data_IF_268584253900
#
_entry.id   IF_268584253900
#
_cell.length_a   1.000
_cell.length_b   1.000
_cell.length_c   1.000
_cell.angle_alpha   90.00
_cell.angle_beta   90.00
_cell.angle_gamma   90.00
#
_symmetry.space_group_name_H-M   'P 1'
#
loop_
_entity.id
_entity.type
_entity.pdbx_description
1 polymer ?
#
# COMPACT_ATOMS: atom_id res chain seq x y z
N UNK A 1 -5.95 -9.15 8.57
CA UNK A 1 -4.96 -8.92 7.23
C UNK A 1 -3.40 -8.57 7.40
N UNK A 2 -2.44 -9.39 6.42
CA UNK A 2 -1.53 -9.21 6.41
C UNK A 2 -0.33 -7.95 5.23
N UNK A 3 0.14 -7.06 5.96
CA UNK A 3 0.95 -6.27 5.06
C UNK A 3 2.87 -6.57 4.98
N UNK A 4 3.20 -6.53 4.32
CA UNK A 4 4.60 -6.36 4.07
C UNK A 4 4.86 -5.65 2.76
N UNK A 5 5.91 -5.13 3.12
CA UNK A 5 7.06 -3.98 2.28
C UNK A 5 8.34 -3.70 2.86
N UNK A 6 9.13 -4.21 1.43
CA UNK A 6 10.39 -3.50 1.74
C UNK A 6 10.96 -1.92 1.81
N UNK A 7 12.19 -2.15 2.16
CA UNK A 7 12.22 -0.35 2.18
C UNK A 7 12.82 0.40 1.24
N UNK A 8 13.88 -0.94 0.52
CA UNK A 8 14.79 -0.17 -0.60
C UNK A 8 14.45 0.48 -1.61
N UNK A 9 15.10 2.01 -2.14
CA UNK A 9 14.78 2.62 -3.08
C UNK A 9 15.77 2.64 -4.50
N UNK A 10 15.68 2.74 -5.45
CA UNK A 10 17.20 2.88 -5.92
C UNK A 10 16.67 4.33 -7.32
N UNK A 11 18.05 5.13 -6.99
CA UNK A 11 17.84 6.56 -8.08
C UNK A 11 19.20 6.16 -8.79
N UNK A 12 19.15 5.33 -9.57
CA UNK A 12 19.83 5.25 -10.78
C UNK A 12 20.98 3.73 -10.05
N UNK A 13 21.97 3.39 -10.31
CA UNK A 13 22.95 2.47 -10.05
C UNK A 13 23.56 2.93 -8.78
N UNK A 14 24.21 4.08 -8.33
CA UNK A 14 24.64 3.93 -7.50
C UNK A 14 24.09 4.91 -5.78
N UNK A 15 22.81 5.17 -6.51
CA UNK A 15 22.46 5.72 -5.03
C UNK A 15 21.03 4.83 -4.69
N UNK A 16 21.61 3.67 -3.41
CA UNK A 16 20.32 3.28 -2.63
C UNK A 16 20.33 3.84 -1.74
N UNK A 17 18.89 4.16 -1.45
CA UNK A 17 18.50 4.71 0.02
C UNK A 17 17.15 3.98 0.28
N UNK A 18 17.03 4.05 1.78
CA UNK A 18 15.61 3.18 2.55
C UNK A 18 15.06 4.55 2.48
N UNK A 19 13.33 4.14 2.08
CA UNK A 19 12.55 5.00 1.88
C UNK A 19 11.38 3.85 2.95
N UNK A 20 10.70 4.35 3.76
CA UNK A 20 9.03 3.27 4.51
C UNK A 20 8.28 3.35 3.63
N UNK A 21 8.14 2.14 2.91
CA UNK A 21 7.04 2.09 1.73
C UNK A 21 5.83 1.69 2.31
N UNK A 22 5.68 1.61 3.79
CA UNK A 22 4.24 1.61 4.40
C UNK A 22 4.07 2.76 5.30
N UNK A 23 2.82 2.97 5.06
CA UNK A 23 1.89 3.97 6.02
C UNK A 23 0.60 3.64 6.54
N UNK A 24 0.60 4.36 8.17
CA UNK A 24 -0.37 3.64 8.80
C UNK A 24 -0.82 4.57 9.13
N UNK A 25 -2.34 4.83 9.03
CA UNK A 25 -3.67 6.26 9.41
C UNK A 25 -4.69 5.39 10.27
N UNK A 26 -3.96 5.73 11.66
CA UNK A 26 -5.05 4.89 12.91
C UNK A 26 -5.74 6.35 13.84
N UNK A 27 -7.13 5.91 14.02
CA UNK A 27 -7.72 6.70 15.01
C UNK A 27 -8.17 5.62 15.92
N UNK A 28 -7.81 5.24 17.60
CA UNK A 28 -7.84 4.22 17.81
C UNK A 28 -9.50 3.96 18.07
N UNK A 29 -9.83 2.55 18.47
CA UNK A 29 -11.16 2.36 18.16
C UNK A 29 -12.37 2.80 17.23
N UNK A 30 -11.71 3.70 16.10
CA UNK A 30 -12.57 4.43 15.30
C UNK A 30 -12.01 3.88 13.38
N UNK A 31 -11.15 3.92 13.43
CA UNK A 31 -10.38 3.63 11.92
C UNK A 31 -9.05 3.15 12.17
N UNK A 32 -9.15 2.21 11.21
CA UNK A 32 -7.01 1.43 11.03
C UNK A 32 -6.70 1.07 9.60
N UNK A 33 -6.05 1.49 9.19
CA UNK A 33 -5.79 2.19 7.55
C UNK A 33 -4.42 1.66 7.51
N UNK A 34 -3.98 1.37 6.56
CA UNK A 34 -2.34 0.74 5.92
C UNK A 34 -2.56 1.19 4.52
N UNK A 35 -1.06 1.88 4.35
CA UNK A 35 -1.21 2.22 2.97
C UNK A 35 0.42 1.79 2.33
N UNK A 36 0.20 0.97 1.59
CA UNK A 36 1.70 0.23 1.07
C UNK A 36 2.28 1.34 -0.40
N UNK A 37 2.87 1.45 -1.15
CA UNK A 37 3.35 2.56 -2.22
C UNK A 37 4.03 1.53 -3.06
N UNK A 38 4.47 1.35 -4.12
CA UNK A 38 5.06 1.22 -5.04
C UNK A 38 5.34 2.41 -6.42
N UNK A 39 6.77 2.10 -7.29
CA UNK A 39 7.02 2.60 -8.24
C UNK A 39 7.76 3.87 -7.77
N UNK A 40 7.17 4.83 -9.03
CA UNK A 40 8.14 6.40 -8.61
C UNK A 40 8.33 6.62 -7.09
N UNK A 41 9.41 6.96 -6.56
CA UNK A 41 9.48 7.52 -5.25
C UNK A 41 8.89 9.03 -4.94
N UNK A 42 8.96 9.88 -5.77
CA UNK A 42 8.88 11.34 -6.58
C UNK A 42 7.32 11.08 -6.30
N UNK A 43 6.63 10.42 -7.17
CA UNK A 43 5.41 10.60 -7.35
C UNK A 43 4.74 9.62 -5.59
N UNK A 44 5.29 8.49 -5.79
CA UNK A 44 4.27 8.27 -4.16
C UNK A 44 4.30 9.08 -3.25
N UNK A 45 5.64 9.78 -3.00
CA UNK A 45 5.94 11.34 -1.82
C UNK A 45 4.64 11.98 -1.94
N UNK A 46 4.44 12.20 -3.14
CA UNK A 46 3.49 13.78 -3.55
C UNK A 46 2.16 13.04 -3.30
N UNK A 47 1.95 12.20 -3.73
CA UNK A 47 0.76 11.08 -3.91
C UNK A 47 0.34 11.62 -1.73
N UNK A 48 1.30 11.18 -1.12
CA UNK A 48 1.30 10.92 0.22
C UNK A 48 1.57 12.46 0.93
N UNK A 49 1.73 12.98 0.36
CA UNK A 49 1.74 14.47 1.46
C UNK A 49 0.09 15.17 0.77
N UNK A 50 -0.55 15.20 -0.72
CA UNK A 50 -1.40 15.26 -0.87
C UNK A 50 -2.85 14.78 -0.04
N UNK A 51 -2.62 13.25 -0.07
CA UNK A 51 -3.49 12.32 0.09
C UNK A 51 -4.07 13.49 1.80
N UNK A 52 -3.14 13.89 2.89
CA UNK A 52 -3.47 14.43 4.20
C UNK A 52 -4.09 15.51 3.79
N UNK A 53 -4.42 16.05 2.70
CA UNK A 53 -5.34 17.24 3.11
C UNK A 53 -6.30 17.20 1.36
N UNK A 54 -6.53 16.16 0.88
CA UNK A 54 -6.98 16.10 -0.38
C UNK A 54 -8.51 15.69 0.31
N UNK A 55 -9.34 16.14 -1.07
CA UNK A 55 -10.91 16.21 -0.60
C UNK A 55 -11.65 15.74 -1.86
N UNK A 56 -12.87 15.49 -1.14
CA UNK A 56 -13.77 14.48 -2.45
C UNK A 56 -15.19 15.36 -2.08
N UNK A 57 -15.72 15.62 -2.80
CA UNK A 57 -17.20 16.20 -3.20
C UNK A 57 -18.13 14.97 -1.83
N UNK A 58 -18.50 15.58 -1.18
CA UNK A 58 -19.61 14.84 0.34
C UNK A 58 -20.76 14.42 -0.62
N UNK A 59 -21.22 15.29 -1.63
CA UNK A 59 -22.82 14.82 -1.99
C UNK A 59 -23.61 16.05 -1.63
N UNK A 60 -24.92 16.86 -1.66
CA UNK A 60 -25.60 17.60 -1.79
C UNK A 60 -25.82 18.14 -0.32
N UNK A 61 -25.57 17.37 0.57
CA UNK A 61 -25.54 17.54 1.96
C UNK A 61 -24.20 17.10 3.12
N UNK A 62 -23.23 16.43 2.74
CA UNK A 62 -22.28 16.31 3.41
C UNK A 62 -21.12 17.14 3.21
N UNK A 63 -19.97 17.33 3.98
CA UNK A 63 -19.11 17.97 4.11
C UNK A 63 -18.16 17.19 3.81
N UNK A 64 -16.91 18.02 2.98
CA UNK A 64 -16.04 17.08 1.67
C UNK A 64 -15.27 15.73 3.24
N UNK A 65 -15.18 14.92 1.83
CA UNK A 65 -14.89 13.77 2.23
C UNK A 65 -13.25 13.84 2.18
N UNK A 66 -12.34 13.33 3.26
CA UNK A 66 -10.81 13.26 3.57
C UNK A 66 -10.29 11.77 4.00
N UNK A 67 -9.17 11.37 3.88
CA UNK A 67 -8.94 9.99 4.37
C UNK A 67 -9.23 9.64 5.90
N UNK A 68 -9.91 10.75 7.23
CA UNK A 68 -9.61 10.68 7.80
C UNK A 68 -10.64 11.05 8.49
N UNK A 69 -11.98 11.38 7.70
CA UNK A 69 -13.19 11.52 7.96
C UNK A 69 -14.33 10.61 6.98
N UNK A 70 -13.54 9.83 5.88
CA UNK A 70 -14.38 8.74 5.30
C UNK A 70 -15.05 8.08 6.40
N UNK A 71 -16.21 7.87 5.59
CA UNK A 71 -17.06 6.45 6.89
C UNK A 71 -17.13 4.82 6.08
N UNK A 72 -15.96 5.41 4.86
CA UNK A 72 -15.96 3.88 4.39
C UNK A 72 -14.31 4.03 4.01
N UNK A 73 -14.31 2.24 4.01
CA UNK A 73 -12.63 2.46 2.93
C UNK A 73 -12.80 2.27 1.63
N UNK A 74 -13.84 2.44 1.09
CA UNK A 74 -14.28 2.52 -0.53
C UNK A 74 -13.96 4.01 -0.55
N UNK A 75 -14.83 4.84 0.55
CA UNK A 75 -14.40 6.52 0.07
C UNK A 75 -12.99 6.75 0.51
N UNK A 76 -12.00 5.84 1.24
CA UNK A 76 -10.88 5.86 1.54
C UNK A 76 -9.93 5.82 0.00
N UNK A 77 -10.79 4.83 -0.67
CA UNK A 77 -9.54 4.35 -1.76
C UNK A 77 -10.10 5.69 -3.10
N UNK A 78 -11.45 6.21 -2.85
CA UNK A 78 -11.30 7.14 -3.60
C UNK A 78 -10.66 8.21 -3.86
N UNK A 79 -10.87 8.80 -2.65
CA UNK A 79 -9.64 10.28 -1.77
C UNK A 79 -8.31 10.14 -2.13
N UNK A 80 -7.46 8.72 -1.96
CA UNK A 80 -6.79 8.53 -2.53
C UNK A 80 -6.50 8.65 -3.79
N UNK A 81 -7.12 8.01 -5.18
CA UNK A 81 -7.32 8.06 -6.04
C UNK A 81 -7.75 9.21 -6.59
N UNK A 82 -8.10 10.08 -5.81
CA UNK A 82 -8.02 11.81 -5.98
C UNK A 82 -6.25 11.95 -5.67
N UNK A 83 -5.58 11.90 -4.58
CA UNK A 83 -4.67 12.52 -4.74
C UNK A 83 -4.33 12.05 -5.83
N UNK A 84 -3.85 10.99 -6.36
CA UNK A 84 -2.91 10.36 -7.54
C UNK A 84 -3.66 11.28 -8.44
N UNK A 85 -4.48 11.03 -9.38
CA UNK A 85 -4.85 12.10 -10.60
C UNK A 85 -4.30 13.86 -10.10
N UNK A 86 -4.40 14.07 -9.01
CA UNK A 86 -4.16 15.31 -8.92
C UNK A 86 -2.67 15.62 -8.75
N UNK A 87 -1.68 14.65 -8.21
CA UNK A 87 -0.21 14.56 -8.54
C UNK A 87 0.24 14.52 -10.22
N UNK A 88 -1.09 13.38 -10.56
CA UNK A 88 -0.70 13.20 -12.13
C UNK A 88 -1.23 14.50 -12.91
N UNK A 89 -1.66 15.35 -12.85
CA UNK A 89 -2.20 16.61 -13.41
C UNK A 89 -0.96 17.70 -13.16
N UNK A 90 -0.16 17.79 -11.83
CA UNK A 90 0.68 18.81 -12.08
C UNK A 90 2.33 18.25 -11.93
N UNK A 91 2.30 17.08 -12.06
CA UNK A 91 3.90 16.31 -12.16
C UNK A 91 4.09 15.32 -13.78
N UNK A 92 2.84 15.05 -13.83
CA UNK A 92 2.65 13.84 -15.45
C UNK A 92 3.14 14.66 -16.80
N UNK A 93 2.84 15.99 -17.22
CA UNK A 93 3.50 16.89 -18.34
C UNK A 93 5.17 16.82 -18.11
N UNK A 94 5.62 16.94 -16.74
CA UNK A 94 7.12 17.52 -16.77
C UNK A 94 7.37 15.81 -16.41
N UNK A 95 7.07 14.87 -15.99
CA UNK A 95 7.71 13.68 -16.08
C UNK A 95 7.79 13.03 -17.55
N UNK A 96 6.35 13.54 -18.04
CA UNK A 96 6.58 13.05 -19.74
C UNK A 96 7.29 13.72 -20.76
N UNK A 97 7.86 14.63 -20.49
CA UNK A 97 8.96 15.46 -21.14
C UNK A 97 10.54 15.11 -20.93
N UNK A 98 10.70 14.61 -19.71
CA UNK A 98 12.10 14.07 -18.75
C UNK A 98 12.16 12.84 -19.26
N UNK A 99 10.98 11.74 -19.98
CA UNK A 99 11.06 10.65 -20.68
C UNK A 99 10.66 9.90 -19.58
N UNK A 100 10.37 10.36 -18.62
CA UNK A 100 9.98 9.35 -17.24
C UNK A 100 8.49 9.07 -16.97
N UNK A 101 8.26 7.52 -16.87
CA UNK A 101 6.56 7.49 -16.78
C UNK A 101 6.46 7.43 -15.62
N UNK A 102 5.07 8.19 -15.31
CA UNK A 102 4.37 8.22 -13.81
C UNK A 102 3.69 6.90 -13.82
N UNK A 103 4.44 5.92 -13.15
CA UNK A 103 4.61 4.61 -12.56
C UNK A 103 4.14 4.78 -11.15
N UNK A 104 2.83 4.82 -10.36
CA UNK A 104 2.95 4.68 -9.18
C UNK A 104 1.59 3.69 -9.15
N UNK A 105 1.59 2.48 -7.91
CA UNK A 105 0.63 1.65 -7.54
C UNK A 105 0.24 1.95 -6.12
N UNK A 106 -0.65 2.03 -5.47
CA UNK A 106 -0.86 1.70 -4.13
C UNK A 106 -1.74 0.54 -3.79
N UNK A 107 -1.42 -0.56 -2.56
CA UNK A 107 -2.28 -0.97 -1.98
C UNK A 107 -2.91 -0.37 -0.60
N UNK A 108 -4.17 -0.20 -0.20
CA UNK A 108 -4.93 0.60 0.77
C UNK A 108 -5.41 -0.82 1.26
N UNK A 109 -5.53 -1.04 2.45
CA UNK A 109 -6.18 -2.22 3.22
C UNK A 109 -6.75 -1.84 5.24
N UNK A 110 -7.52 -1.87 5.21
CA UNK A 110 -7.94 -1.73 6.94
C UNK A 110 -9.45 -1.80 6.77
N UNK A 111 -9.62 -1.34 8.01
CA UNK A 111 -10.85 -1.16 8.76
C UNK A 111 -11.54 0.09 9.40
N UNK A 112 -12.67 0.44 9.00
CA UNK A 112 -13.64 1.60 9.18
C UNK A 112 -14.35 1.06 9.70
N UNK A 113 -14.95 1.82 11.03
CA UNK A 113 -16.07 1.68 11.82
C UNK A 113 -16.80 0.90 11.88
N UNK A 114 -16.93 -0.42 12.21
CA UNK A 114 -17.84 -1.40 11.98
C UNK A 114 -17.84 -2.01 10.67
N UNK A 115 -17.12 -1.89 9.56
CA UNK A 115 -17.06 -2.19 8.19
C UNK A 115 -16.24 -4.00 8.60
N UNK A 116 -16.21 -4.34 7.72
CA UNK A 116 -15.72 -5.63 7.38
C UNK A 116 -14.29 -4.82 6.87
N UNK A 117 -13.20 -6.01 7.27
CA UNK A 117 -11.69 -5.86 6.54
C UNK A 117 -11.96 -5.51 5.10
N UNK A 118 -11.41 -4.79 4.27
CA UNK A 118 -11.35 -4.84 3.06
C UNK A 118 -9.97 -4.48 2.16
N UNK A 119 -9.66 -4.44 1.14
CA UNK A 119 -8.24 -3.86 0.63
C UNK A 119 -8.68 -3.35 -0.73
N UNK A 120 -8.11 -2.60 -1.29
CA UNK A 120 -8.12 -2.65 -2.71
C UNK A 120 -6.15 -1.62 -3.19
N UNK A 121 -6.58 -2.64 -4.39
CA UNK A 121 -5.13 -1.88 -5.14
C UNK A 121 -5.71 -0.56 -6.21
N UNK A 122 -4.82 0.38 -5.69
CA UNK A 122 -5.00 1.92 -6.86
C UNK A 122 -3.98 1.80 -7.97
N UNK A 123 -4.13 2.19 -9.14
CA UNK A 123 -3.49 2.45 -10.30
C UNK A 123 -3.13 3.71 -9.99
N UNK A 124 -2.08 3.53 -11.20
CA UNK A 124 -1.47 5.37 -11.87
C UNK A 124 -2.46 6.10 -12.56
N UNK A 125 -3.42 5.66 -12.84
CA UNK A 125 -4.84 6.74 -13.56
C UNK A 125 -5.79 7.03 -12.29
N UNK A 126 -5.46 6.62 -10.91
CA UNK A 126 -6.44 6.64 -10.03
C UNK A 126 -7.56 6.06 -9.68
N UNK A 127 -7.57 5.27 -10.45
CA UNK A 127 -8.98 4.11 -10.59
C UNK A 127 -8.59 2.84 -9.21
N UNK A 128 -9.46 1.84 -9.51
CA UNK A 128 -9.26 0.96 -8.27
C UNK A 128 -9.77 -0.37 -8.48
N UNK A 129 -9.51 -1.31 -7.70
CA UNK A 129 -10.09 -2.79 -7.52
C UNK A 129 -9.93 -3.08 -6.29
N UNK A 130 -11.24 -4.13 -5.96
CA UNK A 130 -11.57 -4.68 -4.72
C UNK A 130 -10.74 -5.72 -4.47
N UNK A 131 -10.12 -6.69 -3.34
CA UNK A 131 -9.96 -7.81 -3.51
C UNK A 131 -10.95 -8.29 -3.11
N UNK A 132 -11.19 -9.77 -3.48
CA UNK A 132 -12.71 -10.72 -3.26
C UNK A 132 -12.09 -12.00 -2.57
N UNK A 133 -12.67 -12.78 -2.56
CA UNK A 133 -12.29 -14.20 -2.05
C UNK A 133 -11.62 -14.96 -2.91
N UNK A 134 -11.84 -14.89 -3.89
CA UNK A 134 -10.96 -15.46 -5.77
C UNK A 134 -9.96 -14.53 -5.53
N UNK A 135 -9.77 -13.43 -5.63
CA UNK A 135 -8.63 -12.27 -5.92
C UNK A 135 -7.98 -11.92 -4.29
N UNK A 136 -7.71 -12.74 -3.10
CA UNK A 136 -7.81 -12.69 -1.64
C UNK A 136 -6.51 -11.60 -1.19
N UNK A 137 -5.47 -11.20 -2.22
CA UNK A 137 -4.24 -10.87 -1.98
C UNK A 137 -3.81 -9.80 -3.46
N UNK A 138 -3.18 -8.97 -2.73
CA UNK A 138 -2.60 -7.97 -3.72
C UNK A 138 -0.85 -7.64 -3.77
N UNK A 139 0.01 -7.57 -5.12
CA UNK A 139 1.11 -7.48 -4.77
C UNK A 139 1.39 -5.95 -5.88
N UNK A 140 1.93 -5.39 -5.18
CA UNK A 140 2.54 -4.04 -6.47
C UNK A 140 4.30 -4.16 -6.35
N UNK A 141 4.99 -3.61 -7.39
CA UNK A 141 6.01 -3.88 -7.38
C UNK A 141 6.52 -4.62 -8.31
N UNK A 142 7.55 -5.44 -7.76
CA UNK A 142 8.21 -6.77 -8.25
C UNK A 142 7.85 -7.86 -7.79
N UNK A 143 6.74 -8.47 -9.14
CA UNK A 143 5.98 -9.69 -8.92
C UNK A 143 6.80 -11.32 -9.53
N UNK A 144 7.25 -10.83 -10.18
CA UNK A 144 7.75 -12.35 -10.84
C UNK A 144 8.62 -13.51 -10.06
N UNK A 145 9.28 -13.12 -8.74
CA UNK A 145 9.73 -14.01 -8.36
C UNK A 145 8.70 -14.44 -6.77
N UNK A 146 7.74 -13.47 -6.04
CA UNK A 146 7.41 -13.89 -5.15
C UNK A 146 5.70 -14.13 -5.20
N UNK A 147 5.05 -13.53 -6.41
CA UNK A 147 3.76 -14.19 -6.81
C UNK A 147 3.41 -15.30 -7.08
N UNK A 148 4.16 -16.21 -7.56
CA UNK A 148 4.18 -17.61 -8.01
C UNK A 148 4.20 -18.40 -7.09
N UNK A 149 4.52 -17.52 -5.54
CA UNK A 149 4.32 -18.53 -4.48
C UNK A 149 3.21 -18.11 -3.68
N UNK A 150 2.97 -17.06 -3.49
CA UNK A 150 1.24 -16.03 -2.90
C UNK A 150 0.39 -17.22 -4.09
N UNK A 151 0.16 -17.25 -5.12
CA UNK A 151 -0.75 -18.21 -5.75
C UNK A 151 -0.93 -19.06 -5.38
N UNK A 152 0.44 -20.24 -4.82
CA UNK A 152 -0.53 -21.69 -4.44
C UNK A 152 -1.01 -21.63 -2.88
N UNK A 153 -0.50 -20.48 -2.20
CA UNK A 153 -0.46 -20.68 -0.65
C UNK A 153 -1.99 -19.96 -0.40
N UNK A 154 -2.19 -19.02 -0.89
CA UNK A 154 -2.74 -17.74 -0.15
C UNK A 154 -4.46 -17.80 -0.89
N UNK A 155 -5.11 -17.99 0.05
CA UNK A 155 -6.49 -17.75 0.26
C UNK A 155 -7.45 -17.32 1.27
N UNK A 156 -8.38 -16.80 0.68
CA UNK A 156 -9.89 -16.11 1.60
C UNK A 156 -9.59 -16.54 2.87
N UNK A 157 -9.19 -18.08 3.38
CA UNK A 157 -9.47 -18.81 4.85
C UNK A 157 -8.19 -18.83 4.95
N UNK A 158 -6.91 -18.19 4.45
CA UNK A 158 -5.69 -18.69 4.76
C UNK A 158 -5.48 -18.07 6.85
N UNK A 159 -4.91 -18.51 7.80
CA UNK A 159 -4.43 -17.96 8.77
C UNK A 159 -3.68 -17.27 8.91
N UNK A 160 -3.58 -15.88 9.61
CA UNK A 160 -2.61 -14.63 9.33
C UNK A 160 -1.72 -15.05 10.11
N UNK A 161 -1.23 -16.36 10.74
CA UNK A 161 0.42 -16.51 10.68
C UNK A 161 0.90 -17.20 9.66
N UNK A 162 0.09 -18.25 9.00
CA UNK A 162 0.53 -18.68 7.40
C UNK A 162 0.54 -17.42 6.36
N UNK A 163 0.22 -16.78 6.29
CA UNK A 163 -0.02 -15.37 5.62
C UNK A 163 0.92 -14.58 5.65
N UNK A 164 1.49 -13.99 6.91
CA UNK A 164 2.69 -13.65 7.39
C UNK A 164 3.84 -14.51 6.80
N UNK A 165 4.17 -15.75 6.97
CA UNK A 165 4.98 -16.67 6.81
C UNK A 165 4.98 -16.93 5.14
N UNK A 166 4.00 -17.19 4.49
CA UNK A 166 4.00 -17.14 2.90
C UNK A 166 4.63 -16.30 2.12
N UNK A 167 3.96 -14.41 3.26
CA UNK A 167 4.54 -13.47 2.61
C UNK A 167 6.08 -13.30 2.32
N UNK A 168 6.99 -13.92 3.79
CA UNK A 168 8.22 -13.94 4.12
C UNK A 168 8.84 -14.34 2.84
N UNK A 169 8.21 -15.69 2.69
CA UNK A 169 8.68 -16.36 1.48
C UNK A 169 9.00 -16.05 0.29
N UNK A 170 7.81 -15.83 -0.18
CA UNK A 170 7.95 -14.69 -1.01
C UNK A 170 8.59 -13.08 -1.05
N UNK A 171 8.59 -12.39 -0.36
CA UNK A 171 9.89 -11.50 -0.47
C UNK A 171 11.28 -11.90 -0.22
N UNK A 172 11.68 -13.05 0.53
CA UNK A 172 12.93 -13.63 0.38
C UNK A 172 13.13 -14.40 -1.18
N UNK A 173 12.44 -14.79 -1.62
CA UNK A 173 12.71 -14.82 -3.28
C UNK A 173 12.59 -13.83 -4.08
N UNK A 174 12.28 -13.02 -3.78
CA UNK A 174 12.66 -11.95 -4.57
C UNK A 174 13.78 -10.70 -3.95
N UNK A 175 14.12 -10.68 -2.88
CA UNK A 175 15.25 -10.23 -2.47
C UNK A 175 16.50 -10.96 -2.99
N UNK A 176 16.45 -12.66 -3.13
CA UNK A 176 17.32 -13.10 -3.72
C UNK A 176 17.81 -12.72 -5.49
N UNK A 177 16.55 -12.19 -5.58
CA UNK A 177 16.61 -12.23 -7.64
C UNK A 177 16.28 -11.04 -8.19
N UNK A 178 15.96 -9.75 -7.55
CA UNK A 178 16.16 -8.68 -7.44
C UNK A 178 16.69 -7.49 -6.55
N UNK A 179 17.83 -6.93 -6.81
CA UNK A 179 18.57 -5.69 -6.34
C UNK A 179 18.00 -4.54 -5.58
N UNK A 180 16.36 -4.39 -6.87
CA UNK A 180 15.31 -3.35 -6.08
C UNK A 180 14.71 -3.70 -5.15
N UNK A 181 14.92 -4.79 -4.50
CA UNK A 181 14.03 -5.23 -3.72
C UNK A 181 15.08 -5.25 -2.45
N UNK A 182 14.85 -4.48 -1.14
CA UNK A 182 16.03 -4.64 -0.22
C UNK A 182 15.42 -4.48 1.24
N UNK A 183 16.30 -4.70 2.41
CA UNK A 183 16.25 -4.77 3.57
C UNK A 183 15.96 -3.22 4.14
N UNK A 184 15.84 -2.85 5.13
CA UNK A 184 14.59 -3.43 6.35
C UNK A 184 13.20 -3.75 5.37
N UNK A 185 12.57 -4.94 6.09
CA UNK A 185 11.27 -4.96 5.78
C UNK A 185 10.52 -4.24 6.53
N UNK A 186 9.10 -3.99 6.37
CA UNK A 186 8.12 -3.52 7.46
C UNK A 186 7.06 -4.93 7.20
N UNK A 187 6.86 -6.07 8.07
CA UNK A 187 5.58 -6.19 8.31
C UNK A 187 4.56 -6.56 9.55
N UNK A 188 3.65 -6.21 8.74
CA UNK A 188 2.72 -5.46 9.72
C UNK A 188 1.22 -7.15 9.80
N UNK A 189 0.42 -7.22 10.74
CA UNK A 189 -0.58 -8.05 11.28
C UNK A 189 -1.57 -7.53 12.00
N UNK A 190 -2.91 -7.19 11.04
CA UNK A 190 -4.04 -6.59 11.64
C UNK A 190 -5.21 -7.64 12.17
N UNK A 191 -5.67 -7.83 12.90
CA UNK A 191 -6.53 -8.46 13.28
C UNK A 191 -8.11 -7.88 13.66
N UNK A 192 -9.08 -8.45 12.98
CA UNK A 192 -10.42 -7.46 12.71
C UNK A 192 -10.68 -6.76 14.46
N UNK A 193 -11.31 -5.63 14.23
CA UNK A 193 -11.88 -4.39 15.52
C UNK A 193 -11.05 -4.18 16.48
N UNK A 194 -9.46 -4.34 16.04
CA UNK A 194 -8.40 -3.83 16.86
C UNK A 194 -8.32 -2.51 16.75
N UNK A 195 -8.48 -1.79 15.64
CA UNK A 195 -8.48 -0.20 15.26
C UNK A 195 -7.06 0.18 16.01
N UNK A 196 -5.90 -0.32 15.84
CA UNK A 196 -4.93 -0.03 16.22
C UNK A 196 -3.67 -1.03 15.62
N UNK A 197 -2.07 -0.54 15.55
CA UNK A 197 -1.35 -1.18 15.55
C UNK A 197 -0.55 -1.97 16.42
N UNK A 198 -1.41 -3.09 16.41
CA UNK A 198 -0.34 -4.44 17.87
C UNK A 198 0.10 -5.40 17.49
N UNK A 199 0.73 -5.31 15.53
CA UNK A 199 2.20 -6.31 15.39
C UNK A 199 2.16 -5.77 14.20
N UNK A 200 3.66 -4.89 14.73
CA UNK A 200 4.60 -4.04 13.23
C UNK A 200 6.07 -4.47 13.74
N UNK A 201 6.51 -5.29 12.74
CA UNK A 201 7.99 -5.80 13.01
C UNK A 201 8.90 -5.53 11.91
N UNK A 202 10.05 -4.46 12.17
CA UNK A 202 10.86 -4.28 11.20
C UNK A 202 11.85 -5.09 11.10
N UNK A 203 12.83 -6.04 9.87
CA UNK A 203 13.24 -6.76 9.90
C UNK A 203 14.54 -6.21 9.10
N UNK A 204 15.10 -6.08 9.85
CA UNK A 204 17.02 -5.81 9.41
C UNK A 204 17.58 -6.73 8.85
N UNK A 205 19.22 -6.48 8.80
CA UNK A 205 20.33 -7.25 9.21
C UNK A 205 20.66 -8.46 9.93
N UNK A 206 19.65 -7.78 11.18
CA UNK A 206 20.18 -8.11 12.74
C UNK A 206 19.19 -9.35 13.33
N UNK A 207 17.74 -9.07 12.44
CA UNK A 207 16.80 -10.00 13.05
C UNK A 207 17.80 -11.92 12.47
N UNK A 208 17.30 -13.01 13.15
CA UNK A 208 17.60 -13.79 13.34
C UNK A 208 16.63 -14.97 12.74
#
# INVERSE_FOLDING_TARGET
LVFLSDSRTNAGLDHIASFRKMMIYEKPGERFMVLLSGGNLSVSQSVREILQVEKIDGGEHHEPITIWNCNSLFDAARVLGSAVRRVYAQDGPSLKAAGVDFNASFILGGQIGGEAMRMFLVYAPGNFIEATRETPYFQIGESKYGKPILDRVITAATPLDEAAKCALVSMDSTLKSNLSVGLPLDLLVYEAHRYQTDQLVCIDEHNP
#
